data_IF_707000204720
#
_entry.id   IF_707000204720
#
_cell.length_a   1.000
_cell.length_b   1.000
_cell.length_c   1.000
_cell.angle_alpha   90.00
_cell.angle_beta   90.00
_cell.angle_gamma   90.00
#
_symmetry.space_group_name_H-M   'P 1'
#
loop_
_entity.id
_entity.type
_entity.pdbx_description
1 polymer ?
#
# COMPACT_ATOMS: atom_id res chain seq x y z
N UNK A 1 5.00 26.35 -36.67
CA UNK A 1 5.55 25.95 -35.29
C UNK A 1 4.23 25.77 -34.22
N UNK A 2 4.02 23.83 -34.18
CA UNK A 2 3.29 24.34 -33.26
C UNK A 2 3.96 23.31 -32.52
N UNK A 3 3.95 23.78 -31.10
CA UNK A 3 4.66 23.61 -30.25
C UNK A 3 4.05 22.59 -29.35
N UNK A 4 4.51 21.31 -29.90
CA UNK A 4 3.92 19.91 -28.91
C UNK A 4 4.09 20.05 -27.63
N UNK A 5 2.73 20.47 -26.88
CA UNK A 5 2.54 19.93 -25.38
C UNK A 5 3.04 18.30 -24.92
N UNK A 6 4.17 17.87 -24.53
CA UNK A 6 4.67 16.94 -23.85
C UNK A 6 3.83 17.00 -22.96
N UNK A 7 3.27 15.89 -22.61
CA UNK A 7 2.54 15.57 -21.65
C UNK A 7 3.18 15.38 -20.55
N UNK A 8 3.83 15.97 -19.46
CA UNK A 8 4.50 15.35 -18.51
C UNK A 8 4.31 14.14 -17.76
N UNK A 9 5.01 13.17 -18.14
CA UNK A 9 5.41 11.83 -17.69
C UNK A 9 4.42 11.84 -16.51
N UNK A 10 3.14 11.09 -16.97
CA UNK A 10 2.66 10.55 -15.10
C UNK A 10 2.85 9.48 -15.18
N UNK A 11 3.64 9.56 -13.95
CA UNK A 11 3.96 8.20 -13.28
C UNK A 11 3.17 7.47 -12.35
N UNK A 12 1.64 7.46 -13.02
CA UNK A 12 0.44 7.21 -12.81
C UNK A 12 0.16 5.87 -13.44
N UNK A 13 0.34 4.84 -13.24
CA UNK A 13 -1.07 3.42 -14.10
C UNK A 13 -1.76 3.83 -14.40
N UNK A 14 -2.39 3.32 -15.62
CA UNK A 14 -3.27 3.17 -16.24
C UNK A 14 -4.75 2.88 -15.20
N UNK A 15 -5.62 3.40 -15.34
CA UNK A 15 -7.25 2.20 -14.53
C UNK A 15 -6.89 1.39 -14.95
N UNK A 16 -6.70 0.48 -16.33
CA UNK A 16 -6.59 -0.75 -16.39
C UNK A 16 -5.51 -1.35 -16.34
N UNK A 17 -5.11 -1.39 -15.52
CA UNK A 17 -3.68 -1.41 -14.80
C UNK A 17 -4.34 -2.03 -13.45
N UNK A 18 -4.10 -1.01 -12.86
CA UNK A 18 -5.73 -1.16 -11.50
C UNK A 18 -6.55 -2.16 -11.49
N UNK A 19 -7.20 -2.03 -12.22
CA UNK A 19 -8.46 -3.08 -13.01
C UNK A 19 -7.87 -4.69 -13.19
N UNK A 20 -6.66 -4.75 -13.73
CA UNK A 20 -6.65 -6.13 -14.21
C UNK A 20 -5.72 -6.68 -12.61
N UNK A 21 -4.93 -5.98 -12.01
CA UNK A 21 -4.13 -6.17 -10.24
C UNK A 21 -4.92 -6.34 -9.84
N UNK A 22 -6.35 -5.91 -9.48
CA UNK A 22 -7.39 -5.67 -8.47
C UNK A 22 -8.22 -7.21 -8.75
N UNK A 23 -8.54 -7.56 -10.13
CA UNK A 23 -9.30 -8.51 -10.41
C UNK A 23 -8.28 -10.00 -10.05
N UNK A 24 -7.11 -10.01 -10.72
CA UNK A 24 -5.96 -10.98 -10.40
C UNK A 24 -5.85 -11.28 -8.96
N UNK A 25 -5.75 -10.52 -7.71
CA UNK A 25 -5.58 -10.67 -6.72
C UNK A 25 -6.90 -11.00 -6.41
N UNK A 26 -8.15 -10.91 -6.55
CA UNK A 26 -9.37 -10.88 -6.04
C UNK A 26 -9.45 -12.62 -6.59
N UNK A 27 -9.52 -12.59 -7.53
CA UNK A 27 -9.06 -14.16 -7.82
C UNK A 27 -8.61 -15.24 -7.48
N UNK A 28 -7.39 -14.66 -6.84
CA UNK A 28 -6.30 -15.70 -6.39
C UNK A 28 -6.92 -15.77 -4.80
N UNK A 29 -7.76 -14.72 -4.40
CA UNK A 29 -8.43 -14.63 -3.13
C UNK A 29 -9.09 -15.78 -2.67
N UNK A 30 -9.85 -15.91 -4.03
CA UNK A 30 -11.38 -16.85 -3.99
C UNK A 30 -10.56 -18.21 -4.50
N UNK A 31 -9.27 -18.89 -5.08
CA UNK A 31 -9.11 -19.73 -5.28
C UNK A 31 -8.18 -20.34 -3.90
N UNK A 32 -7.66 -19.41 -3.03
CA UNK A 32 -7.47 -19.73 -1.79
C UNK A 32 -8.52 -19.93 -0.81
N UNK A 33 -9.08 -21.44 -0.80
CA UNK A 33 -10.22 -22.05 -0.36
C UNK A 33 -10.82 -21.87 0.67
N UNK A 34 -9.89 -21.12 2.38
CA UNK A 34 -10.43 -20.16 3.06
C UNK A 34 -11.53 -19.31 2.73
N UNK A 35 -11.64 -18.77 1.17
CA UNK A 35 -12.38 -17.50 1.66
C UNK A 35 -13.79 -17.62 1.62
N UNK A 36 -14.25 -18.67 0.94
CA UNK A 36 -15.29 -18.84 0.72
C UNK A 36 -15.90 -19.87 1.94
N UNK A 37 -15.18 -20.35 3.30
CA UNK A 37 -15.59 -21.36 4.16
C UNK A 37 -16.80 -20.80 5.02
N UNK A 38 -17.72 -21.03 5.13
CA UNK A 38 -19.04 -20.31 6.17
C UNK A 38 -18.86 -20.15 7.52
N UNK A 39 -17.50 -20.69 8.30
CA UNK A 39 -16.98 -20.44 9.55
C UNK A 39 -15.97 -19.37 9.11
N UNK A 40 -15.37 -18.37 8.11
CA UNK A 40 -15.16 -17.22 7.62
C UNK A 40 -15.98 -16.08 8.50
N UNK A 41 -15.72 -15.42 9.78
CA UNK A 41 -16.56 -14.41 10.25
C UNK A 41 -16.47 -13.21 8.94
N UNK A 42 -17.43 -12.47 8.82
CA UNK A 42 -17.92 -11.22 7.86
C UNK A 42 -16.65 -10.69 7.67
N UNK A 43 -16.46 -10.10 9.39
CA UNK A 43 -14.57 -8.91 9.31
C UNK A 43 -13.68 -9.45 8.58
N UNK A 44 -13.29 -11.15 9.14
CA UNK A 44 -12.12 -11.59 8.06
C UNK A 44 -12.07 -11.60 6.84
N UNK A 45 -13.33 -11.85 6.18
CA UNK A 45 -13.29 -11.77 4.37
C UNK A 45 -13.08 -10.23 4.21
N UNK A 46 -13.48 -9.09 4.65
CA UNK A 46 -14.11 -8.12 4.60
C UNK A 46 -12.04 -7.49 4.69
N UNK A 47 -11.52 -8.14 5.89
CA UNK A 47 -10.06 -7.46 5.77
C UNK A 47 -9.04 -8.34 4.61
N UNK A 48 -9.69 -9.44 4.54
CA UNK A 48 -8.97 -10.07 3.11
C UNK A 48 -8.83 -9.15 1.69
N UNK A 49 -10.34 -8.62 1.87
CA UNK A 49 -10.45 -8.21 0.37
C UNK A 49 -9.67 -6.63 0.91
N UNK A 50 -9.82 -6.04 2.07
CA UNK A 50 -8.79 -4.72 1.66
C UNK A 50 -7.45 -5.04 1.62
N UNK A 51 -6.93 -6.75 2.37
CA UNK A 51 -5.42 -6.56 1.82
C UNK A 51 -5.56 -6.80 0.38
N UNK A 52 -6.19 -7.69 -0.12
CA UNK A 52 -6.23 -7.77 -1.85
C UNK A 52 -6.06 -6.31 -2.21
N UNK A 53 -6.77 -5.69 -2.07
CA UNK A 53 -7.22 -4.22 -2.54
C UNK A 53 -5.86 -3.25 -2.64
N UNK A 54 -5.28 -3.61 -1.30
CA UNK A 54 -3.57 -2.63 -0.92
C UNK A 54 -2.83 -3.43 -1.70
N UNK A 55 -2.50 -5.09 -2.11
CA UNK A 55 -1.78 -5.65 -2.75
C UNK A 55 -1.57 -5.54 -4.20
N UNK A 56 -2.82 -5.49 -4.92
CA UNK A 56 -2.93 -4.83 -6.04
C UNK A 56 -2.73 -3.28 -6.51
N UNK A 57 -3.39 -2.73 -6.00
CA UNK A 57 -2.92 -1.00 -5.51
C UNK A 57 -0.97 -0.85 -5.73
N UNK A 58 -0.65 -1.67 -4.69
CA UNK A 58 0.95 -2.05 -4.27
C UNK A 58 1.51 -2.14 -5.79
N UNK A 59 1.21 -3.08 -5.92
CA UNK A 59 1.53 -3.89 -7.48
C UNK A 59 1.68 -2.86 -8.79
N UNK A 60 0.47 -2.34 -9.16
CA UNK A 60 0.06 -1.44 -10.14
C UNK A 60 0.79 -0.09 -9.81
N UNK A 61 0.89 0.71 -8.85
CA UNK A 61 1.68 1.45 -8.49
C UNK A 61 3.26 1.85 -8.85
N UNK A 62 4.01 0.41 -9.20
CA UNK A 62 5.24 0.47 -9.62
C UNK A 62 5.89 -0.94 -8.77
N UNK A 63 4.94 -1.29 -7.80
CA UNK A 63 6.06 -2.26 -6.86
C UNK A 63 6.85 -1.87 -6.09
N UNK A 64 7.72 -2.78 -6.13
CA UNK A 64 9.15 -2.03 -5.43
C UNK A 64 9.89 -1.00 -5.91
N UNK A 65 9.38 -0.03 -6.73
CA UNK A 65 10.31 1.14 -7.15
C UNK A 65 9.87 2.26 -6.14
N UNK A 66 8.51 1.90 -5.67
CA UNK A 66 8.35 3.00 -4.82
C UNK A 66 7.93 3.09 -3.33
N UNK A 67 8.85 3.63 -2.58
CA UNK A 67 8.87 2.75 -0.92
C UNK A 67 7.85 2.79 -0.50
N UNK A 68 6.29 3.16 -0.28
CA UNK A 68 5.15 2.89 0.53
C UNK A 68 4.29 1.75 -0.27
N UNK A 69 4.84 1.59 -1.19
CA UNK A 69 4.38 0.17 -2.26
C UNK A 69 4.59 -0.80 -1.88
N UNK A 70 6.58 -0.84 -1.79
CA UNK A 70 7.12 -1.72 -0.94
C UNK A 70 7.03 -2.07 0.19
N UNK A 71 6.73 -0.90 1.21
CA UNK A 71 6.00 -1.19 2.28
C UNK A 71 5.04 -1.68 2.31
N UNK A 72 3.71 -1.63 1.95
CA UNK A 72 2.51 -2.63 1.56
C UNK A 72 2.96 -3.88 1.45
N UNK A 73 3.67 -3.75 0.55
CA UNK A 73 4.18 -5.40 -0.06
C UNK A 73 4.22 -6.19 1.04
N UNK A 74 5.50 -5.92 2.15
CA UNK A 74 6.39 -6.22 2.91
C UNK A 74 5.27 -6.58 3.75
N UNK A 75 4.22 -5.15 4.01
CA UNK A 75 3.36 -5.90 5.07
C UNK A 75 2.56 -7.38 4.72
N UNK A 76 1.92 -7.61 3.77
CA UNK A 76 1.79 -8.27 3.13
C UNK A 76 2.30 -9.26 3.17
N UNK A 77 3.19 -9.86 3.16
CA UNK A 77 3.71 -10.75 3.17
C UNK A 77 4.21 -11.31 4.61
N UNK A 78 4.51 -10.60 5.53
CA UNK A 78 4.89 -10.52 6.92
C UNK A 78 3.74 -11.41 7.51
N UNK A 79 2.90 -11.37 7.17
CA UNK A 79 1.28 -11.88 7.72
C UNK A 79 1.46 -13.18 7.31
N UNK A 80 1.71 -13.74 6.53
CA UNK A 80 1.84 -15.40 6.12
C UNK A 80 3.02 -16.10 7.33
N UNK A 81 4.34 -15.82 7.13
CA UNK A 81 5.13 -15.85 8.01
C UNK A 81 4.64 -15.80 9.44
N UNK A 82 3.28 -15.89 10.43
CA UNK A 82 3.54 -15.69 11.68
C UNK A 82 4.23 -17.21 12.79
N UNK A 83 4.78 -18.11 11.98
CA UNK A 83 5.90 -19.65 12.30
C UNK A 83 7.02 -18.92 12.50
N UNK A 84 8.07 -17.86 11.96
CA UNK A 84 8.44 -17.32 12.08
C UNK A 84 9.06 -16.00 12.94
N UNK A 85 7.87 -15.70 13.86
CA UNK A 85 7.85 -14.64 15.30
C UNK A 85 8.49 -15.23 16.41
N UNK A 86 8.32 -16.82 16.63
CA UNK A 86 8.58 -16.79 17.34
C UNK A 86 9.93 -16.92 18.05
N UNK A 87 10.66 -17.82 16.32
CA UNK A 87 12.20 -17.33 16.08
C UNK A 87 12.99 -16.24 16.37
N UNK A 88 12.23 -15.15 16.01
CA UNK A 88 13.10 -13.65 15.61
C UNK A 88 12.55 -12.93 16.90
N UNK A 89 11.58 -13.35 18.20
CA UNK A 89 11.90 -12.46 19.16
C UNK A 89 12.89 -12.50 19.88
N UNK A 90 13.62 -13.43 20.16
CA UNK A 90 14.84 -13.48 20.58
C UNK A 90 16.36 -12.51 20.42
N UNK A 91 15.68 -11.69 18.73
CA UNK A 91 16.88 -10.80 18.35
C UNK A 91 16.52 -9.42 18.36
N UNK A 92 15.57 -8.95 19.34
CA UNK A 92 14.54 -7.71 19.05
C UNK A 92 15.47 -7.14 20.43
N UNK A 93 15.82 -7.67 21.33
CA UNK A 93 16.69 -6.30 22.53
C UNK A 93 17.78 -5.51 22.51
N UNK A 94 18.74 -6.07 20.75
CA UNK A 94 19.83 -5.34 20.34
C UNK A 94 19.40 -4.19 19.55
N UNK A 95 17.90 -3.93 19.13
CA UNK A 95 17.67 -2.90 18.01
C UNK A 95 17.01 -1.48 19.06
N UNK A 96 16.87 -1.74 20.31
CA UNK A 96 16.47 -0.51 20.98
C UNK A 96 17.64 0.47 21.74
N UNK A 97 18.46 0.14 21.58
CA UNK A 97 20.22 0.63 22.02
C UNK A 97 20.30 1.74 20.86
N UNK A 98 19.99 1.58 19.55
CA UNK A 98 20.51 2.68 18.27
C UNK A 98 19.38 4.10 18.08
N UNK A 99 18.58 4.42 18.85
CA UNK A 99 17.87 5.48 18.60
C UNK A 99 18.10 6.43 19.69
N UNK A 100 19.34 6.38 20.35
CA UNK A 100 19.72 7.45 21.01
C UNK A 100 20.92 8.29 20.53
N UNK A 101 21.36 9.04 19.59
CA UNK A 101 22.81 10.17 19.28
C UNK A 101 22.06 11.01 18.45
N UNK A 102 21.74 12.15 18.94
CA UNK A 102 21.75 13.34 18.42
C UNK A 102 21.13 13.64 17.04
N UNK A 103 20.97 15.15 16.59
CA UNK A 103 20.68 16.10 17.50
C UNK A 103 20.08 17.25 16.46
N UNK A 104 19.59 18.61 17.20
CA UNK A 104 18.88 19.46 16.13
C UNK A 104 17.35 19.09 16.19
N UNK A 105 16.78 19.96 17.08
CA UNK A 105 15.23 20.42 17.25
C UNK A 105 15.31 21.01 15.80
N UNK A 106 14.92 20.49 14.40
CA UNK A 106 14.32 21.30 13.55
C UNK A 106 13.01 22.02 14.20
N UNK A 107 12.43 22.72 13.70
CA UNK A 107 11.22 23.68 13.57
C UNK A 107 10.35 22.41 13.12
N UNK A 108 9.74 20.79 13.78
CA UNK A 108 9.64 19.87 12.85
C UNK A 108 8.21 19.56 12.19
N UNK A 109 7.94 20.19 11.09
CA UNK A 109 6.37 20.55 10.54
C UNK A 109 5.48 19.44 11.51
N UNK A 110 4.55 19.65 12.01
CA UNK A 110 3.42 18.56 12.78
C UNK A 110 2.98 18.26 11.86
N UNK A 111 2.93 18.55 10.40
CA UNK A 111 2.29 17.84 9.61
C UNK A 111 2.74 17.02 8.44
N UNK A 112 4.06 17.44 8.52
CA UNK A 112 5.35 15.92 8.13
C UNK A 112 4.96 14.99 8.76
N UNK A 113 5.54 15.32 10.48
CA UNK A 113 5.21 13.81 10.73
C UNK A 113 4.32 13.32 10.94
N UNK A 114 3.14 13.79 10.98
CA UNK A 114 1.75 13.43 10.45
C UNK A 114 1.92 12.58 9.47
N UNK A 115 1.98 13.21 8.54
CA UNK A 115 1.89 12.39 6.54
C UNK A 115 3.23 11.08 7.30
N UNK A 116 4.21 11.11 7.69
CA UNK A 116 5.38 10.06 8.08
C UNK A 116 4.51 8.68 8.42
N UNK A 117 3.96 9.08 9.20
CA UNK A 117 2.57 8.01 9.66
C UNK A 117 1.37 7.26 9.02
N UNK A 118 0.93 8.28 8.39
CA UNK A 118 -0.08 8.51 7.17
C UNK A 118 0.65 7.24 6.35
N UNK A 119 1.48 7.84 5.22
CA UNK A 119 2.07 7.04 4.09
C UNK A 119 2.70 5.54 4.80
N UNK A 120 2.68 4.80 4.34
CA UNK A 120 3.31 2.95 4.28
C UNK A 120 4.29 3.44 3.90
N UNK A 121 5.29 3.07 5.13
CA UNK A 121 6.85 3.32 5.05
C UNK A 121 7.49 4.64 5.13
N UNK A 122 6.97 5.57 5.88
CA UNK A 122 7.01 7.12 6.15
C UNK A 122 7.88 7.53 6.74
N UNK A 123 7.78 6.36 8.02
CA UNK A 123 8.35 6.58 9.09
C UNK A 123 10.05 7.35 9.16
N UNK A 124 10.76 7.33 7.78
CA UNK A 124 12.39 7.73 7.97
C UNK A 124 12.62 8.59 6.88
N UNK A 125 11.22 8.60 6.14
CA UNK A 125 11.35 9.63 4.71
C UNK A 125 11.99 11.07 5.22
N UNK A 126 12.60 11.53 3.86
CA UNK A 126 12.68 12.48 3.70
C UNK A 126 11.45 13.28 3.29
N UNK A 127 11.21 14.69 3.94
CA UNK A 127 10.29 15.46 3.92
C UNK A 127 10.26 16.14 2.42
N UNK A 128 11.14 15.95 1.12
CA UNK A 128 10.80 16.16 0.02
C UNK A 128 10.44 14.74 -0.74
N UNK A 129 10.77 13.50 -0.01
CA UNK A 129 10.58 12.19 -1.00
C UNK A 129 9.60 12.10 -0.34
N UNK A 130 8.74 11.90 0.98
CA UNK A 130 7.69 11.92 1.62
C UNK A 130 6.65 12.83 1.14
N UNK A 131 6.47 13.89 0.33
CA UNK A 131 5.88 14.61 -0.30
C UNK A 131 5.13 13.89 -1.24
N UNK A 132 6.29 14.06 -2.10
CA UNK A 132 6.55 12.88 -3.26
C UNK A 132 5.55 11.84 -3.47
N UNK A 133 6.09 10.68 -2.23
CA UNK A 133 5.61 9.77 -2.25
C UNK A 133 3.64 9.57 -1.92
N UNK A 134 3.58 10.67 -0.83
CA UNK A 134 2.13 11.16 -0.37
C UNK A 134 1.24 11.21 -1.21
N UNK A 135 1.64 12.35 -2.70
CA UNK A 135 0.89 12.66 -3.68
C UNK A 135 0.73 11.64 -4.45
N UNK A 136 1.73 10.69 -5.09
CA UNK A 136 1.69 9.45 -6.07
C UNK A 136 0.58 8.33 -5.03
N UNK A 137 0.71 8.54 -3.81
CA UNK A 137 -0.13 7.55 -2.81
C UNK A 137 -1.35 7.93 -3.51
N UNK A 138 -1.75 8.96 -2.65
CA UNK A 138 -3.33 9.68 -2.72
C UNK A 138 -3.54 9.77 -4.38
N UNK A 139 -3.33 9.85 -4.96
CA UNK A 139 -3.79 9.25 -6.37
C UNK A 139 -3.87 7.61 -6.89
N UNK A 140 -2.90 6.93 -6.37
CA UNK A 140 -3.50 5.50 -6.42
C UNK A 140 -4.59 4.84 -5.28
N UNK A 141 -4.70 5.78 -4.47
CA UNK A 141 -6.03 5.84 -3.23
C UNK A 141 -7.55 6.12 -3.98
N UNK A 142 -7.43 7.33 -4.64
CA UNK A 142 -8.51 7.60 -5.40
C UNK A 142 -8.10 6.62 -6.73
N UNK A 143 -7.98 5.72 -7.43
CA UNK A 143 -7.46 5.02 -8.15
C UNK A 143 -8.39 3.83 -8.02
N UNK A 144 -7.76 3.20 -6.89
CA UNK A 144 -8.03 1.81 -6.38
C UNK A 144 -10.20 2.26 -6.11
N UNK A 145 -10.66 3.36 -5.50
CA UNK A 145 -11.90 3.04 -5.15
C UNK A 145 -12.57 3.58 -5.84
N UNK A 146 -12.14 4.19 -7.22
CA UNK A 146 -12.39 4.30 -8.94
C UNK A 146 -12.89 2.91 -9.49
N UNK A 147 -11.75 1.68 -9.03
CA UNK A 147 -11.48 0.51 -9.52
C UNK A 147 -13.09 0.17 -8.52
N UNK A 148 -12.74 0.00 -7.60
CA UNK A 148 -13.69 -0.78 -6.80
C UNK A 148 -15.12 -0.43 -7.21
N UNK A 149 -15.72 0.47 -6.97
CA UNK A 149 -16.86 1.42 -7.65
C UNK A 149 -17.44 0.79 -8.68
N UNK A 150 -16.57 0.95 -10.17
CA UNK A 150 -16.68 0.46 -11.47
C UNK A 150 -17.32 -0.95 -11.43
N UNK A 151 -16.70 -1.71 -10.70
CA UNK A 151 -17.02 -3.36 -10.34
C UNK A 151 -18.22 -3.35 -9.72
N UNK A 152 -18.26 -2.70 -8.86
CA UNK A 152 -19.94 -2.37 -7.61
C UNK A 152 -21.08 -1.96 -8.68
N UNK A 153 -20.69 -0.92 -9.41
CA UNK A 153 -21.64 -0.55 -10.18
C UNK A 153 -21.79 -2.06 -12.07
N UNK A 154 -21.08 -2.54 -12.47
CA UNK A 154 -21.30 -3.26 -13.22
C UNK A 154 -21.83 -4.60 -12.74
N UNK A 155 -21.82 -4.59 -11.43
CA UNK A 155 -22.10 -6.13 -10.82
C UNK A 155 -23.55 -5.74 -10.16
N UNK A 156 -24.14 -4.53 -10.06
CA UNK A 156 -25.54 -4.45 -9.52
C UNK A 156 -26.69 -4.52 -10.42
N UNK A 157 -27.27 -5.19 -9.89
CA UNK A 157 -28.77 -5.62 -10.71
C UNK A 157 -29.19 -3.91 -11.16
N UNK A 158 -29.46 -4.34 -12.17
CA UNK A 158 -30.46 -3.12 -13.02
C UNK A 158 -32.14 -3.20 -12.77
#
# INVERSE_FOLDING_TARGET
MASAYNPIYTDVPEKDVFALHFLQTLSNLRTQNSFSSPDNKTSDRVKKIKKAAYVSMARAAGGTNRLWSRSLLHQAAKRNNKNVRFLRRKRRVTWLMRRRSNRGDPIEDVAAERLRNLVPGGGGMETSKLMEETAHYIKCLSMQVKVMQCLVDGLSPK
#
